data_IF_365536264645
#
_entry.id   IF_365536264645
#
_cell.length_a   1.000
_cell.length_b   1.000
_cell.length_c   1.000
_cell.angle_alpha   90.00
_cell.angle_beta   90.00
_cell.angle_gamma   90.00
#
_symmetry.space_group_name_H-M   'P 1'
#
loop_
_entity.id
_entity.type
_entity.pdbx_description
1 polymer ?
#
# COMPACT_ATOMS: atom_id res chain seq x y z
N UNK A 1 -2.80 -5.23 15.50
CA UNK A 1 -2.47 -3.60 14.47
C UNK A 1 -1.66 -3.72 13.29
N UNK A 2 -2.24 -2.58 12.45
CA UNK A 2 -2.26 -2.62 11.21
C UNK A 2 -1.19 -1.06 10.58
N UNK A 3 -0.79 -0.85 11.67
CA UNK A 3 0.43 0.22 11.87
C UNK A 3 1.45 -0.03 12.07
N UNK A 4 2.54 -0.01 11.56
CA UNK A 4 4.22 -0.30 11.73
C UNK A 4 4.69 0.87 11.83
N UNK A 5 5.08 1.73 13.09
CA UNK A 5 5.49 3.33 13.63
C UNK A 5 6.75 2.89 12.89
N UNK A 6 8.14 2.39 13.08
CA UNK A 6 9.47 2.52 12.12
C UNK A 6 9.21 2.54 10.87
N UNK A 7 8.43 1.83 10.04
CA UNK A 7 8.33 1.48 8.53
C UNK A 7 7.51 2.88 8.06
N UNK A 8 6.54 3.20 8.65
CA UNK A 8 5.95 4.39 8.54
C UNK A 8 6.60 5.39 8.40
N UNK A 9 7.25 5.90 9.64
CA UNK A 9 7.98 6.80 9.67
C UNK A 9 9.33 7.28 8.32
N UNK A 10 9.82 6.19 8.34
CA UNK A 10 10.70 6.06 7.44
C UNK A 10 10.08 6.45 6.09
N UNK A 11 9.06 5.84 5.44
CA UNK A 11 8.10 5.93 4.54
C UNK A 11 7.90 7.60 4.11
N UNK A 12 7.48 8.16 5.20
CA UNK A 12 6.90 9.80 5.45
C UNK A 12 8.16 10.30 4.99
N UNK A 13 9.25 9.93 5.80
CA UNK A 13 10.63 10.55 5.86
C UNK A 13 10.74 10.79 4.92
N UNK A 14 11.03 9.70 3.55
CA UNK A 14 11.18 9.63 2.15
C UNK A 14 10.27 10.25 1.29
N UNK A 15 9.22 10.09 1.38
CA UNK A 15 7.89 10.95 0.66
C UNK A 15 8.52 13.02 1.02
N UNK A 16 9.08 12.99 2.48
CA UNK A 16 9.07 14.23 2.72
C UNK A 16 10.21 14.69 2.52
N UNK A 17 10.96 13.86 2.56
CA UNK A 17 12.70 14.73 1.88
C UNK A 17 13.07 14.49 0.21
N UNK A 18 12.38 13.22 -0.58
CA UNK A 18 12.65 13.41 -1.54
C UNK A 18 11.60 14.10 -2.42
N UNK A 19 10.29 14.56 -1.86
CA UNK A 19 9.04 14.65 -2.45
C UNK A 19 8.82 16.12 -2.41
N UNK A 20 10.17 16.70 -2.05
CA UNK A 20 10.66 18.37 -2.71
C UNK A 20 10.36 18.54 -3.71
N UNK A 21 10.77 17.60 -4.47
CA UNK A 21 11.05 17.56 -6.30
C UNK A 21 9.68 17.20 -6.70
N UNK A 22 8.51 17.26 -6.33
CA UNK A 22 7.24 17.48 -6.73
C UNK A 22 6.75 16.39 -7.27
N UNK A 23 7.27 14.60 -7.42
CA UNK A 23 6.68 13.31 -7.79
C UNK A 23 7.72 12.37 -7.09
N UNK A 24 6.75 11.76 -6.14
CA UNK A 24 7.35 10.28 -5.52
C UNK A 24 8.27 9.53 -6.89
N UNK A 25 7.47 9.63 -7.73
CA UNK A 25 7.55 8.82 -8.81
C UNK A 25 9.41 8.59 -9.17
N UNK A 26 9.28 10.04 -9.29
CA UNK A 26 10.56 10.31 -10.00
C UNK A 26 11.80 10.32 -9.03
N UNK A 27 11.09 10.65 -7.62
CA UNK A 27 11.80 10.25 -6.95
C UNK A 27 12.38 8.95 -6.67
N UNK A 28 11.57 7.93 -6.71
CA UNK A 28 11.96 6.53 -6.43
C UNK A 28 12.65 5.81 -7.96
N UNK A 29 12.74 6.39 -8.58
CA UNK A 29 13.87 6.56 -10.27
C UNK A 29 15.19 7.04 -9.54
N UNK A 30 15.23 7.99 -9.01
CA UNK A 30 16.99 8.78 -8.79
C UNK A 30 16.95 7.54 -7.84
N UNK A 31 16.75 7.73 -6.56
CA UNK A 31 16.88 6.43 -5.57
C UNK A 31 17.43 5.44 -5.61
N UNK A 32 16.29 4.62 -6.83
CA UNK A 32 17.44 3.84 -7.23
C UNK A 32 18.76 3.36 -8.01
N UNK A 33 18.56 5.25 -9.09
CA UNK A 33 19.52 5.11 -9.47
C UNK A 33 21.06 5.36 -8.79
N UNK A 34 20.98 6.21 -7.91
CA UNK A 34 22.19 6.16 -6.13
C UNK A 34 22.65 4.99 -6.08
N UNK A 35 21.95 3.77 -6.53
CA UNK A 35 22.29 2.52 -5.83
C UNK A 35 22.58 1.69 -7.11
N UNK A 36 22.96 2.16 -8.38
CA UNK A 36 22.70 1.42 -9.52
C UNK A 36 22.46 0.82 -10.10
N UNK A 37 20.98 0.90 -10.01
CA UNK A 37 19.84 0.42 -10.40
C UNK A 37 19.06 0.88 -11.54
N UNK A 38 19.03 0.24 -13.45
CA UNK A 38 18.64 0.60 -14.07
C UNK A 38 17.18 0.10 -13.70
N UNK A 39 16.42 1.16 -14.01
CA UNK A 39 14.73 1.32 -14.50
C UNK A 39 14.18 1.11 -15.72
N UNK A 40 13.91 0.12 -16.12
CA UNK A 40 13.25 0.20 -17.65
C UNK A 40 11.98 0.02 -17.22
N UNK A 41 10.69 0.37 -18.02
CA UNK A 41 9.75 0.42 -18.68
C UNK A 41 9.20 -0.32 -19.69
N UNK A 42 8.88 -1.31 -19.92
CA UNK A 42 8.61 -2.52 -21.24
C UNK A 42 6.96 -3.07 -20.72
N UNK A 43 7.02 -3.93 -22.25
CA UNK A 43 5.63 -4.44 -22.16
C UNK A 43 5.64 -5.85 -21.65
N UNK A 44 5.49 -6.08 -20.44
CA UNK A 44 5.45 -7.32 -19.97
C UNK A 44 4.09 -8.20 -18.98
N UNK A 45 4.03 -9.09 -19.31
CA UNK A 45 3.28 -9.93 -18.02
C UNK A 45 3.13 -9.46 -16.69
N UNK A 46 4.25 -9.32 -15.92
CA UNK A 46 4.93 -9.45 -14.95
C UNK A 46 4.58 -7.77 -14.16
N UNK A 47 3.83 -7.60 -13.61
CA UNK A 47 4.10 -6.02 -12.93
C UNK A 47 5.51 -5.76 -12.49
N UNK A 48 6.48 -6.32 -12.16
CA UNK A 48 7.32 -6.10 -12.20
C UNK A 48 8.53 -7.21 -12.36
N UNK A 49 10.12 -7.17 -12.67
CA UNK A 49 10.68 -7.91 -12.61
C UNK A 49 12.03 -7.63 -12.00
N UNK A 50 12.97 -8.21 -11.44
CA UNK A 50 14.48 -7.29 -10.64
C UNK A 50 15.35 -8.11 -11.37
N UNK A 51 16.02 -8.25 -11.94
CA UNK A 51 17.41 -8.82 -12.82
C UNK A 51 18.35 -8.42 -11.36
N UNK A 52 18.99 -8.88 -10.74
CA UNK A 52 19.81 -9.31 -9.54
C UNK A 52 21.31 -8.63 -9.97
N UNK A 53 21.63 -9.33 -11.14
CA UNK A 53 22.76 -9.37 -11.62
C UNK A 53 23.54 -8.27 -12.66
N UNK A 54 22.32 -7.75 -13.57
CA UNK A 54 22.16 -6.67 -14.40
C UNK A 54 21.71 -5.51 -13.14
N UNK A 55 21.59 -5.20 -12.39
CA UNK A 55 20.93 -4.15 -11.32
C UNK A 55 20.05 -4.04 -12.36
N UNK A 56 19.00 -4.57 -12.67
CA UNK A 56 18.22 -3.61 -13.68
C UNK A 56 16.41 -4.11 -12.78
N UNK A 57 15.75 -3.00 -12.78
CA UNK A 57 14.47 -3.25 -12.36
C UNK A 57 13.55 -2.96 -13.79
N UNK A 58 12.45 -4.09 -14.20
CA UNK A 58 11.52 -3.72 -15.34
C UNK A 58 10.14 -3.67 -14.62
N UNK A 59 9.58 -2.81 -14.62
CA UNK A 59 7.59 -2.33 -14.80
C UNK A 59 7.40 -2.62 -16.11
N UNK A 60 5.82 -3.58 -15.75
CA UNK A 60 5.37 -3.19 -16.57
C UNK A 60 4.38 -1.97 -16.69
N UNK A 61 4.53 -1.49 -18.63
CA UNK A 61 3.71 -0.42 -19.16
C UNK A 61 2.18 -0.35 -19.05
N UNK A 62 2.06 -1.64 -18.85
CA UNK A 62 0.39 -2.09 -18.99
C UNK A 62 -0.16 -1.55 -17.78
N UNK A 63 0.68 -1.53 -16.32
CA UNK A 63 0.41 -1.28 -15.13
C UNK A 63 -0.62 0.33 -15.16
N UNK A 64 -1.64 0.48 -14.43
CA UNK A 64 -1.65 2.05 -13.98
C UNK A 64 -0.29 2.34 -13.61
N UNK A 65 -0.44 4.11 -13.88
CA UNK A 65 0.58 5.35 -13.22
C UNK A 65 0.78 5.01 -11.90
N UNK A 66 -0.31 4.32 -10.70
CA UNK A 66 0.01 4.41 -9.44
C UNK A 66 0.77 3.30 -8.97
N UNK A 67 0.00 2.24 -9.92
CA UNK A 67 0.55 0.60 -9.73
C UNK A 67 2.03 0.70 -9.89
N UNK A 68 2.65 1.52 -10.56
CA UNK A 68 4.21 1.24 -11.28
C UNK A 68 5.01 2.34 -10.06
N UNK A 69 4.04 3.65 -9.63
CA UNK A 69 4.62 4.39 -8.59
C UNK A 69 5.15 3.21 -7.60
N UNK A 70 3.74 2.59 -7.28
CA UNK A 70 3.93 1.44 -6.05
C UNK A 70 5.33 0.50 -6.48
N UNK A 71 5.25 -0.02 -7.71
CA UNK A 71 6.44 -1.47 -7.51
C UNK A 71 7.67 -0.51 -7.29
N UNK A 72 8.10 0.64 -8.20
CA UNK A 72 8.97 1.54 -7.97
C UNK A 72 9.48 1.65 -6.50
N UNK A 73 8.40 1.82 -5.55
CA UNK A 73 8.94 2.11 -4.22
C UNK A 73 8.64 1.22 -3.50
N UNK A 74 7.95 0.22 -4.00
CA UNK A 74 8.56 -1.29 -3.07
C UNK A 74 9.61 -1.99 -3.44
N UNK A 75 10.61 -1.85 -4.67
CA UNK A 75 12.17 -2.03 -4.96
C UNK A 75 13.27 -1.11 -4.19
N UNK A 76 12.20 0.48 -3.83
CA UNK A 76 12.98 1.08 -2.94
C UNK A 76 13.41 0.83 -1.45
N UNK A 77 12.01 0.07 -1.36
CA UNK A 77 12.15 -0.39 0.23
C UNK A 77 12.84 -1.77 0.57
N UNK A 78 13.14 -2.33 -0.52
CA UNK A 78 13.93 -4.07 -0.75
C UNK A 78 15.39 -3.64 -0.42
N UNK A 79 15.60 -2.66 -1.48
CA UNK A 79 17.22 -2.24 -1.56
C UNK A 79 17.27 -0.92 -0.14
N UNK A 80 17.36 -0.27 -0.56
CA UNK A 80 17.96 1.13 0.67
C UNK A 80 17.15 0.88 1.92
N UNK A 81 15.74 0.25 2.36
CA UNK A 81 15.60 0.29 3.60
C UNK A 81 15.74 -1.07 4.22
N UNK A 82 16.19 -1.86 3.25
CA UNK A 82 16.76 -3.51 3.52
C UNK A 82 16.96 -3.57 5.03
N UNK A 83 17.68 -3.30 6.00
CA UNK A 83 18.14 -2.55 7.28
C UNK A 83 16.88 -2.69 8.21
N UNK A 84 16.56 -1.75 7.73
CA UNK A 84 15.04 -1.53 8.51
C UNK A 84 14.10 -2.68 8.30
N UNK A 85 14.14 -3.37 7.70
CA UNK A 85 12.82 -4.62 6.79
C UNK A 85 13.88 -5.30 8.29
N UNK A 86 14.99 -5.98 7.58
CA UNK A 86 15.27 -7.32 8.38
C UNK A 86 15.34 -6.45 10.41
N UNK A 87 15.44 -5.65 10.56
CA UNK A 87 15.44 -5.14 11.74
C UNK A 87 13.75 -5.43 12.41
N UNK A 88 13.05 -5.12 11.63
CA UNK A 88 11.53 -5.01 12.27
C UNK A 88 11.38 -6.90 11.64
N UNK A 89 11.81 -7.46 11.53
CA UNK A 89 11.29 -8.86 10.82
C UNK A 89 12.16 -9.59 12.19
N UNK A 90 12.97 -9.41 12.81
CA UNK A 90 13.99 -10.37 13.87
C UNK A 90 13.56 -9.70 15.13
N UNK A 91 12.54 -8.39 15.26
CA UNK A 91 11.17 -8.28 16.48
C UNK A 91 10.12 -9.72 16.50
N UNK A 92 10.08 -10.22 14.83
CA UNK A 92 8.84 -11.18 14.78
C UNK A 92 9.97 -12.47 14.42
N UNK A 93 9.35 -13.12 15.78
CA UNK A 93 9.78 -14.47 15.88
C UNK A 93 9.36 -15.65 14.64
N UNK A 94 9.76 -15.21 13.83
CA UNK A 94 9.12 -16.43 12.36
C UNK A 94 9.73 -17.79 12.65
N UNK A 95 8.74 -18.99 12.39
CA UNK A 95 9.71 -20.13 12.60
C UNK A 95 9.66 -20.59 11.16
N UNK A 96 9.78 -20.24 9.92
CA UNK A 96 10.31 -20.72 8.73
C UNK A 96 11.05 -19.31 8.12
N UNK A 97 12.13 -19.78 7.25
CA UNK A 97 12.40 -18.52 6.55
C UNK A 97 11.45 -17.88 4.98
N UNK A 98 10.64 -19.29 5.10
CA UNK A 98 9.64 -18.50 3.70
C UNK A 98 8.21 -17.26 4.53
N UNK A 99 8.08 -18.06 5.80
CA UNK A 99 6.99 -17.01 6.32
C UNK A 99 7.87 -15.88 6.71
N UNK A 100 9.20 -15.64 6.71
CA UNK A 100 9.88 -14.46 7.03
C UNK A 100 10.21 -13.58 5.69
N UNK A 101 10.33 -14.52 4.22
CA UNK A 101 10.65 -13.84 2.72
C UNK A 101 9.31 -12.91 2.82
N UNK A 102 7.68 -13.79 2.96
CA UNK A 102 6.29 -13.43 2.71
C UNK A 102 6.08 -12.03 3.89
N UNK A 103 7.31 -12.15 4.65
CA UNK A 103 6.48 -10.79 6.00
C UNK A 103 7.35 -9.91 5.63
N UNK A 104 9.13 -10.26 5.12
CA UNK A 104 9.43 -8.87 4.51
C UNK A 104 8.90 -8.19 3.23
N UNK A 105 8.00 -8.78 2.25
CA UNK A 105 7.60 -7.95 1.11
C UNK A 105 6.29 -7.35 1.47
N UNK A 106 5.85 -8.41 2.73
CA UNK A 106 4.70 -7.51 3.09
C UNK A 106 4.78 -6.16 3.62
N UNK A 107 6.45 -5.89 4.45
CA UNK A 107 6.62 -4.20 4.93
C UNK A 107 7.06 -3.75 3.80
N UNK A 108 7.72 -3.82 2.78
CA UNK A 108 8.33 -3.16 1.65
C UNK A 108 6.87 -2.69 0.72
N UNK A 109 6.01 -3.97 1.20
CA UNK A 109 4.22 -2.93 0.51
C UNK A 109 3.78 -1.98 1.48
N UNK A 110 3.95 -2.38 2.41
CA UNK A 110 3.74 -1.00 3.92
C UNK A 110 4.10 0.20 3.52
N UNK A 111 5.76 0.23 3.28
CA UNK A 111 6.78 1.17 3.35
C UNK A 111 6.68 1.76 1.91
N UNK A 112 6.02 1.01 0.36
CA UNK A 112 5.52 1.49 -1.03
C UNK A 112 3.78 2.61 -0.55
N UNK A 113 2.62 1.88 -0.10
CA UNK A 113 1.63 2.58 0.38
C UNK A 113 1.64 4.13 1.17
N UNK A 114 2.73 3.37 2.63
CA UNK A 114 2.91 4.55 3.16
C UNK A 114 3.51 6.21 2.65
N UNK A 115 4.92 5.58 1.65
CA UNK A 115 5.42 6.50 1.25
C UNK A 115 4.92 7.17 -0.01
N UNK A 116 3.38 6.29 -0.51
CA UNK A 116 2.90 6.96 -1.86
C UNK A 116 1.83 8.28 -0.85
N UNK A 117 1.66 7.46 -0.02
CA UNK A 117 0.60 8.60 0.81
C UNK A 117 0.88 8.76 2.48
N UNK A 118 1.85 10.16 2.62
CA UNK A 118 2.49 10.38 3.80
C UNK A 118 1.57 10.16 4.98
N UNK A 119 2.02 9.71 6.29
CA UNK A 119 1.04 9.88 7.54
C UNK A 119 0.10 11.25 7.82
N UNK A 120 1.05 11.96 7.90
CA UNK A 120 0.72 13.43 8.45
C UNK A 120 -0.47 13.95 7.58
N UNK A 121 0.08 14.29 6.28
CA UNK A 121 -0.47 14.94 4.36
C UNK A 121 -1.23 14.26 4.51
N UNK A 122 -1.40 12.50 4.22
CA UNK A 122 -2.75 12.18 4.15
C UNK A 122 -3.67 12.31 5.29
N UNK A 123 -3.59 12.32 6.60
CA UNK A 123 -4.32 12.62 7.79
C UNK A 123 -5.22 13.78 7.60
N UNK A 124 -4.32 15.03 7.04
CA UNK A 124 -4.89 16.18 7.08
C UNK A 124 -5.62 16.35 5.89
N UNK A 125 -4.96 16.00 4.97
CA UNK A 125 -6.27 15.78 3.52
C UNK A 125 -7.44 14.69 3.92
N UNK A 126 -7.35 13.92 4.68
CA UNK A 126 -8.28 13.03 4.90
C UNK A 126 -9.70 13.96 5.35
N UNK A 127 -9.08 14.22 6.74
CA UNK A 127 -10.05 15.66 7.35
C UNK A 127 -10.22 16.47 6.26
N UNK A 128 -9.74 17.34 5.67
CA UNK A 128 -10.12 18.33 4.95
C UNK A 128 -11.37 17.84 3.77
N UNK A 129 -11.24 16.66 3.22
CA UNK A 129 -12.06 16.07 2.58
C UNK A 129 -13.14 15.30 3.22
N UNK A 130 -13.19 14.95 4.29
CA UNK A 130 -14.24 14.59 5.27
C UNK A 130 -14.26 13.00 4.79
N UNK A 131 -12.81 12.54 4.07
CA UNK A 131 -12.73 10.97 3.96
C UNK A 131 -13.40 10.47 2.44
N UNK A 132 -13.30 11.69 1.64
CA UNK A 132 -14.20 11.38 0.25
C UNK A 132 -12.89 10.51 -0.22
N UNK A 133 -12.67 9.30 -0.34
CA UNK A 133 -11.98 8.15 -1.40
C UNK A 133 -12.05 8.59 -2.77
N UNK A 134 -12.37 9.14 -3.68
CA UNK A 134 -12.12 9.83 -4.68
C UNK A 134 -11.07 11.16 -5.06
N UNK A 135 -11.44 12.00 -4.31
CA UNK A 135 -10.85 13.36 -3.41
C UNK A 135 -9.01 12.73 -3.17
N UNK A 136 -9.37 12.05 -2.27
CA UNK A 136 -8.33 11.21 -1.94
C UNK A 136 -7.52 10.55 -2.80
N UNK A 137 -8.31 9.81 -3.73
CA UNK A 137 -7.44 9.03 -5.05
C UNK A 137 -6.66 10.21 -5.80
N UNK A 138 -7.59 11.03 -6.54
CA UNK A 138 -7.05 12.25 -7.40
C UNK A 138 -5.86 13.13 -6.23
N UNK A 139 -5.98 13.20 -5.08
CA UNK A 139 -5.17 14.16 -4.81
C UNK A 139 -3.94 13.39 -4.21
N UNK A 140 -3.70 12.39 -3.88
CA UNK A 140 -2.35 11.85 -4.14
C UNK A 140 -1.72 10.90 -5.64
N UNK A 141 -2.56 11.11 -6.77
CA UNK A 141 -2.13 9.78 -7.61
C UNK A 141 -2.29 8.61 -7.69
N UNK A 142 -2.98 7.83 -6.64
CA UNK A 142 -3.39 6.84 -5.99
C UNK A 142 -4.77 6.07 -6.45
N UNK A 143 -4.78 4.83 -6.43
CA UNK A 143 -5.63 3.87 -6.61
C UNK A 143 -6.97 4.21 -5.15
N UNK A 144 -8.07 4.01 -5.23
CA UNK A 144 -8.89 3.72 -4.10
C UNK A 144 -8.70 3.07 -3.66
N UNK A 145 -8.49 1.94 -3.87
CA UNK A 145 -7.85 0.17 -3.18
C UNK A 145 -6.64 0.87 -2.10
N UNK A 146 -5.76 2.16 -2.86
CA UNK A 146 -4.21 1.93 -1.82
C UNK A 146 -4.96 3.25 -0.90
N UNK A 147 -5.68 3.95 -0.95
CA UNK A 147 -6.42 4.78 0.18
C UNK A 147 -7.30 4.49 1.22
N UNK A 148 -8.10 3.41 0.39
CA UNK A 148 -8.80 2.30 1.58
C UNK A 148 -7.73 1.61 2.42
N UNK A 149 -6.99 1.08 1.99
CA UNK A 149 -5.87 0.33 2.83
C UNK A 149 -4.90 1.28 3.63
N UNK A 150 -4.46 2.47 3.42
CA UNK A 150 -4.01 3.66 4.24
C UNK A 150 -4.89 3.83 5.38
N UNK A 151 -6.40 4.29 4.84
CA UNK A 151 -7.19 4.49 5.99
C UNK A 151 -7.40 3.76 7.01
N UNK A 152 -7.09 2.08 6.99
CA UNK A 152 -7.31 1.41 7.53
C UNK A 152 -5.66 1.30 8.48
N UNK A 153 -4.59 1.92 8.12
CA UNK A 153 -3.36 1.99 8.79
C UNK A 153 -2.98 3.68 9.68
N UNK A 154 -4.30 4.47 9.57
CA UNK A 154 -3.90 5.36 10.39
C UNK A 154 -4.00 5.36 12.04
N UNK A 155 -3.52 4.34 12.22
CA UNK A 155 -3.18 4.22 14.02
C UNK A 155 -2.16 4.69 14.65
N UNK A 156 -1.40 5.74 14.60
CA UNK A 156 0.12 6.25 15.17
C UNK A 156 -0.55 6.71 16.52
N UNK A 157 0.32 6.29 17.73
CA UNK A 157 -0.01 7.16 18.45
C UNK A 157 0.01 8.00 18.74
N UNK A 158 -0.70 9.00 19.59
CA UNK A 158 -0.66 10.13 19.58
C UNK A 158 -2.06 10.86 18.31
N UNK A 159 -2.00 10.72 17.17
CA UNK A 159 -2.18 11.27 15.98
C UNK A 159 -3.00 9.93 15.24
N UNK A 160 -4.03 9.40 15.96
CA UNK A 160 -4.70 8.49 15.16
C UNK A 160 -5.88 9.38 14.22
N UNK A 161 -5.90 8.55 13.33
CA UNK A 161 -6.80 8.86 12.44
C UNK A 161 -8.62 7.85 12.64
N UNK A 162 -9.45 8.43 11.79
CA UNK A 162 -10.88 7.16 12.61
C UNK A 162 -10.34 5.60 11.93
N UNK A 163 -10.75 4.94 13.38
CA UNK A 163 -11.06 3.44 12.45
C UNK A 163 -11.42 3.30 11.45
N UNK A 164 -10.72 2.63 10.58
CA UNK A 164 -11.41 1.88 9.12
C UNK A 164 -11.34 0.81 9.25
N UNK A 165 -12.14 -0.20 8.61
CA UNK A 165 -11.50 -1.58 7.97
C UNK A 165 -12.51 -1.39 6.49
N UNK A 166 -11.04 -2.61 5.80
CA UNK A 166 -10.83 -2.70 4.69
C UNK A 166 -11.01 -3.85 3.94
N UNK A 167 -11.67 -4.22 3.11
CA UNK A 167 -12.05 -5.98 2.41
C UNK A 167 -12.29 -5.41 1.05
N UNK A 168 -11.60 -6.47 0.33
CA UNK A 168 -11.74 -6.62 -0.65
C UNK A 168 -12.28 -7.95 -1.20
N UNK A 169 -13.42 -8.54 -1.81
CA UNK A 169 -14.10 -9.06 -2.36
C UNK A 169 -14.14 -9.44 -4.11
N UNK A 170 -14.22 -10.51 -4.16
CA UNK A 170 -14.25 -10.71 -5.43
C UNK A 170 -16.03 -11.20 -6.06
N UNK A 171 -16.42 -11.28 -7.57
CA UNK A 171 -17.72 -11.34 -7.89
C UNK A 171 -18.53 -13.17 -7.02
N UNK A 172 -17.76 -13.83 -6.30
CA UNK A 172 -18.16 -14.93 -5.84
C UNK A 172 -18.53 -15.17 -4.95
N UNK A 173 -18.06 -13.74 -3.95
CA UNK A 173 -18.23 -13.41 -2.81
C UNK A 173 -16.60 -13.66 -1.90
N UNK A 174 -15.82 -14.09 -2.13
CA UNK A 174 -14.91 -14.92 -1.53
C UNK A 174 -13.38 -12.95 -1.18
N UNK A 175 -13.17 -13.10 -0.07
CA UNK A 175 -12.93 -12.10 0.81
C UNK A 175 -10.93 -12.14 0.23
N UNK A 176 -10.47 -11.45 -0.43
CA UNK A 176 -9.47 -11.93 -1.54
C UNK A 176 -8.69 -10.87 -0.45
N UNK A 177 -9.48 -9.81 0.04
CA UNK A 177 -7.93 -8.98 1.07
C UNK A 177 -8.86 -8.55 2.11
N UNK A 178 -8.14 -8.35 3.46
CA UNK A 178 -8.66 -7.94 4.61
C UNK A 178 -7.56 -7.11 5.42
N UNK A 179 -8.07 -5.35 5.79
CA UNK A 179 -7.17 -5.19 6.90
C UNK A 179 -8.18 -4.50 7.70
N UNK A 180 -8.07 -4.70 8.85
CA UNK A 180 -9.16 -3.76 9.78
C UNK A 180 -8.57 -2.87 11.45
N UNK A 181 -8.47 -1.74 11.31
CA UNK A 181 -8.12 -0.80 12.68
C UNK A 181 -9.35 -0.97 14.08
N UNK A 182 -10.55 -1.54 13.07
CA UNK A 182 -11.49 -1.55 14.11
C UNK A 182 -11.83 -2.98 15.38
N UNK A 183 -12.66 -2.52 16.29
CA UNK A 183 -12.81 -3.76 17.09
C UNK A 183 -13.79 -5.10 15.62
N UNK A 184 -14.46 -4.72 14.73
CA UNK A 184 -14.82 -5.35 13.88
C UNK A 184 -14.57 -7.17 13.49
N UNK A 185 -14.61 -8.20 14.09
CA UNK A 185 -14.45 -9.28 14.01
C UNK A 185 -15.22 -10.09 12.40
N UNK A 186 -14.08 -9.94 11.22
CA UNK A 186 -14.80 -11.02 10.35
C UNK A 186 -14.42 -12.22 10.71
N UNK A 187 -15.48 -13.47 9.75
CA UNK A 187 -15.01 -14.71 9.75
C UNK A 187 -14.21 -15.04 9.54
N UNK A 188 -13.04 -15.68 10.54
CA UNK A 188 -12.24 -16.24 9.77
C UNK A 188 -12.02 -17.09 8.38
N UNK A 189 -12.90 -17.70 8.04
CA UNK A 189 -13.15 -18.92 7.02
C UNK A 189 -14.63 -18.30 6.59
N UNK A 190 -14.63 -18.30 5.36
CA UNK A 190 -16.42 -18.06 4.24
C UNK A 190 -15.58 -16.67 3.44
N UNK A 191 -16.94 -16.74 2.77
CA UNK A 191 -17.27 -15.32 1.44
C UNK A 191 -17.93 -14.37 3.02
N UNK A 192 -17.94 -13.03 1.66
CA UNK A 192 -18.79 -11.93 2.14
C UNK A 192 -20.23 -12.11 2.89
N UNK A 193 -20.75 -11.87 3.94
CA UNK A 193 -22.09 -11.62 4.34
C UNK A 193 -22.79 -11.68 3.85
N UNK A 194 -23.86 -12.56 3.20
CA UNK A 194 -24.98 -12.41 2.32
C UNK A 194 -26.22 -11.20 2.01
N UNK A 195 -25.79 -10.11 3.35
CA UNK A 195 -26.49 -9.35 4.06
C UNK A 195 -26.12 -8.26 3.68
N UNK A 196 -24.91 -8.02 2.82
CA UNK A 196 -23.89 -7.45 2.24
C UNK A 196 -24.14 -6.42 1.21
N UNK A 197 -24.33 -5.49 0.81
CA UNK A 197 -24.71 -4.77 -0.27
C UNK A 197 -23.10 -4.89 -1.48
N UNK A 198 -22.59 -5.81 -1.06
CA UNK A 198 -21.08 -5.93 -1.70
C UNK A 198 -21.75 -6.43 -3.20
N UNK A 199 -22.37 -7.79 -2.85
CA UNK A 199 -23.40 -8.50 -4.09
C UNK A 199 -24.02 -7.56 -5.21
N UNK A 200 -24.72 -6.18 -4.98
CA UNK A 200 -24.97 -5.30 -5.36
C UNK A 200 -23.99 -4.50 -6.62
N UNK A 201 -22.47 -3.99 -5.62
CA UNK A 201 -22.12 -3.75 -6.33
C UNK A 201 -21.37 -4.11 -7.60
N UNK A 202 -21.32 -5.43 -8.14
CA UNK A 202 -21.04 -6.11 -9.05
C UNK A 202 -21.90 -5.97 -10.27
N UNK A 203 -23.39 -5.72 -9.73
CA UNK A 203 -24.61 -5.64 -11.16
C UNK A 203 -24.31 -4.00 -10.82
N UNK A 204 -24.07 -2.53 -10.63
CA UNK A 204 -23.99 -1.46 -10.53
C UNK A 204 -22.55 -0.80 -10.75
N UNK A 205 -21.42 -1.38 -11.63
CA UNK A 205 -20.17 -1.00 -11.52
C UNK A 205 -20.19 0.37 -11.81
N UNK A 206 -19.10 1.08 -11.47
CA UNK A 206 -18.67 2.60 -11.34
C UNK A 206 -19.80 3.39 -10.45
N UNK A 207 -20.21 2.90 -9.16
CA UNK A 207 -21.18 3.21 -8.24
C UNK A 207 -20.69 2.78 -6.84
N UNK A 208 -20.99 3.83 -6.37
CA UNK A 208 -20.30 3.78 -4.39
C UNK A 208 -22.08 3.45 -4.10
N UNK A 209 -21.97 2.18 -3.58
CA UNK A 209 -23.50 1.62 -2.79
C UNK A 209 -22.64 2.00 -1.44
N UNK A 210 -24.17 2.36 -0.37
CA UNK A 210 -24.05 2.63 1.11
C UNK A 210 -25.31 2.19 1.45
N UNK A 211 -24.50 1.90 2.54
CA UNK A 211 -25.33 0.16 3.57
C UNK A 211 -25.09 0.91 5.10
N UNK A 212 -25.89 1.01 5.81
CA UNK A 212 -25.58 0.94 6.94
C UNK A 212 -26.42 -0.29 8.00
N UNK A 213 -25.18 -0.53 8.25
CA UNK A 213 -25.06 -2.03 9.53
C UNK A 213 -25.45 -1.76 10.96
#
# INVERSE_FOLDING_TARGET
>A
DNYIDAVDRAAEHFATDQGRANNIRVAAVATLGTVGVKVNFDDTDRLRAFDHKGKTLTVSVRAAPETQTFQLLLQVALIKQNALLEATLDLARFQTQEARAIAKIGLANYFAGAATLPYGRFLQVAQETRHDLELLANFFDASIEQVAHRLSTMQRPGVKGIPFFFVRVDQAGTITKRHSATTLQFARYGGACPLWNVHQAFELPGQFLRQLA
#
